data_IF_949807102251
#
_entry.id   IF_949807102251
#
_cell.length_a   1.000
_cell.length_b   1.000
_cell.length_c   1.000
_cell.angle_alpha   90.00
_cell.angle_beta   90.00
_cell.angle_gamma   90.00
#
_symmetry.space_group_name_H-M   'P 1'
#
loop_
_entity.id
_entity.type
_entity.pdbx_description
1 polymer ?
#
# COMPACT_ATOMS: atom_id res chain seq x y z
N UNK A 1 -15.49 11.72 -7.76
CA UNK A 1 -14.67 12.67 -8.41
C UNK A 1 -13.47 12.45 -7.94
N UNK A 2 -11.75 12.15 -8.82
CA UNK A 2 -11.07 12.04 -8.36
C UNK A 2 -10.74 13.78 -7.76
N UNK A 3 -9.76 13.96 -7.11
CA UNK A 3 -9.51 14.91 -6.30
C UNK A 3 -7.59 15.43 -6.54
N UNK A 4 -7.35 15.89 -6.94
CA UNK A 4 -6.12 16.51 -7.10
C UNK A 4 -5.52 17.35 -6.75
N UNK A 5 -4.67 17.59 -5.75
CA UNK A 5 -3.99 18.24 -4.35
C UNK A 5 -5.19 17.75 -3.28
N UNK A 6 -4.78 17.00 -3.06
CA UNK A 6 -5.38 15.69 -1.89
C UNK A 6 -4.53 15.96 -0.53
N UNK A 7 -5.36 16.14 0.58
CA UNK A 7 -4.60 16.57 2.29
C UNK A 7 -3.44 15.54 2.05
N UNK A 8 -3.34 13.81 1.26
CA UNK A 8 -2.59 12.77 2.08
C UNK A 8 -1.24 13.17 1.81
N UNK A 9 -0.68 13.06 2.64
CA UNK A 9 1.16 13.83 2.32
C UNK A 9 2.08 12.72 1.35
N UNK A 10 1.57 11.42 0.81
CA UNK A 10 2.23 10.95 0.51
C UNK A 10 1.78 10.39 -1.35
N UNK A 11 0.79 11.03 -2.03
CA UNK A 11 0.04 11.30 -3.17
C UNK A 11 0.19 12.87 -3.83
N UNK A 12 0.02 12.88 -4.64
CA UNK A 12 -0.58 14.08 -5.29
C UNK A 12 -2.03 14.32 -5.76
N UNK A 13 -2.77 13.05 -5.88
CA UNK A 13 -4.12 13.02 -6.30
C UNK A 13 -4.57 11.71 -5.58
N UNK A 14 -6.32 11.39 -5.94
CA UNK A 14 -6.61 10.39 -5.30
C UNK A 14 -7.44 9.63 -7.12
N UNK A 15 -8.22 8.87 -6.77
CA UNK A 15 -8.82 7.74 -7.96
C UNK A 15 -9.58 7.20 -7.72
N UNK A 16 -10.93 7.60 -7.64
CA UNK A 16 -11.89 6.69 -6.76
C UNK A 16 -13.11 5.73 -7.87
N UNK A 17 -12.74 4.55 -8.95
CA UNK A 17 -13.26 4.13 -9.60
C UNK A 17 -14.60 3.36 -8.75
N UNK A 18 -14.38 3.06 -7.45
CA UNK A 18 -14.99 2.66 -6.23
C UNK A 18 -15.33 3.28 -4.99
N UNK A 19 -16.37 3.23 -3.65
CA UNK A 19 -16.41 3.45 -3.15
C UNK A 19 -17.46 2.71 -1.75
N UNK A 20 -17.15 3.19 -0.80
CA UNK A 20 -17.78 2.09 0.08
C UNK A 20 -16.86 1.60 0.59
N UNK A 21 -17.21 0.49 1.80
CA UNK A 21 -16.13 -0.76 1.84
C UNK A 21 -16.97 -1.61 3.31
N UNK A 22 -16.54 -2.60 3.56
CA UNK A 22 -17.03 -3.52 4.97
C UNK A 22 -16.02 -3.44 5.55
N UNK A 23 -15.99 -3.14 6.83
CA UNK A 23 -15.03 -3.29 8.21
C UNK A 23 -14.47 -4.95 8.30
N UNK A 24 -12.70 -4.90 7.77
CA UNK A 24 -12.24 -6.14 8.39
C UNK A 24 -11.47 -6.46 9.21
N UNK A 25 -11.48 -5.33 9.91
CA UNK A 25 -10.07 -5.51 10.98
C UNK A 25 -10.36 -3.96 12.03
N UNK A 26 -9.13 -4.16 13.35
CA UNK A 26 -9.23 -3.33 13.84
C UNK A 26 -8.86 -1.55 13.58
N UNK A 27 -8.37 -1.78 12.56
CA UNK A 27 -7.74 -0.62 11.71
C UNK A 27 -8.84 -0.01 11.22
N UNK A 28 -10.42 -0.42 11.04
CA UNK A 28 -11.12 0.15 10.12
C UNK A 28 -12.37 0.64 11.10
N UNK A 29 -11.83 1.05 12.54
CA UNK A 29 -12.94 1.01 13.72
C UNK A 29 -13.46 2.84 13.58
N UNK A 30 -12.13 3.63 13.43
CA UNK A 30 -12.76 5.07 13.29
C UNK A 30 -12.33 5.10 11.81
N UNK A 31 -12.81 4.40 10.50
CA UNK A 31 -12.70 4.83 9.11
C UNK A 31 -13.41 6.23 8.76
N UNK A 32 -12.13 6.70 8.27
CA UNK A 32 -12.17 8.39 7.74
C UNK A 32 -13.38 8.57 6.60
N UNK A 33 -13.17 7.24 5.68
CA UNK A 33 -14.25 7.59 4.62
C UNK A 33 -15.53 6.96 4.79
N UNK A 34 -16.10 6.22 5.46
CA UNK A 34 -17.19 5.84 6.25
C UNK A 34 -17.71 7.42 6.63
N UNK A 35 -16.63 8.14 7.51
CA UNK A 35 -17.25 9.11 8.21
C UNK A 35 -17.67 10.23 7.16
N UNK A 36 -17.11 10.54 5.96
CA UNK A 36 -16.93 11.15 4.93
C UNK A 36 -18.25 10.99 4.45
N UNK A 37 -18.75 9.64 3.72
CA UNK A 37 -19.96 9.62 3.25
C UNK A 37 -21.26 9.71 3.93
N UNK A 38 -20.98 9.63 4.89
CA UNK A 38 -22.55 10.53 6.21
C UNK A 38 -22.16 11.92 5.95
N UNK A 39 -21.03 12.84 5.95
CA UNK A 39 -21.14 14.00 5.79
C UNK A 39 -21.40 14.78 4.74
N UNK A 40 -20.77 13.60 3.68
CA UNK A 40 -21.30 14.58 2.57
C UNK A 40 -22.23 13.95 1.80
N UNK A 41 -23.20 13.40 2.44
CA UNK A 41 -24.30 11.81 2.10
C UNK A 41 -25.24 12.59 0.62
N UNK A 42 -24.97 13.81 0.23
CA UNK A 42 -25.63 14.30 -1.00
C UNK A 42 -24.79 13.69 -2.38
N UNK A 43 -23.81 13.90 -2.34
CA UNK A 43 -22.55 12.62 -2.68
C UNK A 43 -22.25 11.84 -2.82
N UNK A 44 -22.69 10.79 -1.95
CA UNK A 44 -22.86 9.63 -1.79
C UNK A 44 -24.28 8.69 -0.85
N UNK A 45 -24.55 8.91 -2.33
CA UNK A 45 -26.25 8.32 -1.67
C UNK A 45 -26.38 7.32 -1.29
N UNK A 46 -25.54 6.39 -1.78
CA UNK A 46 -25.68 4.78 -1.27
C UNK A 46 -24.72 4.63 0.04
N UNK A 47 -24.12 6.02 0.86
CA UNK A 47 -23.65 5.95 2.01
C UNK A 47 -22.53 5.18 1.71
N UNK A 48 -21.68 4.22 2.75
CA UNK A 48 -20.26 3.22 3.17
C UNK A 48 -21.07 2.39 2.33
N UNK A 49 -21.60 2.23 1.65
CA UNK A 49 -22.26 0.90 0.65
C UNK A 49 -21.43 0.60 -0.48
N UNK A 50 -20.72 -0.17 -0.74
CA UNK A 50 -19.66 -0.10 -2.06
C UNK A 50 -20.27 -0.53 -3.24
N UNK A 51 -20.16 0.52 -3.78
CA UNK A 51 -20.71 1.15 -5.19
C UNK A 51 -19.50 1.46 -6.39
N UNK A 52 -19.76 0.55 -7.34
CA UNK A 52 -18.72 1.08 -8.20
C UNK A 52 -19.31 2.76 -9.35
N UNK A 53 -18.53 2.83 -10.28
CA UNK A 53 -18.24 4.25 -10.65
C UNK A 53 -17.68 4.30 -11.99
N UNK A 54 -17.91 3.26 -13.19
CA UNK A 54 -17.90 3.36 -14.00
C UNK A 54 -17.67 4.91 -14.72
N UNK A 55 -18.08 5.79 -14.61
CA UNK A 55 -17.70 7.01 -15.05
C UNK A 55 -16.77 7.45 -14.96
N UNK A 56 -15.67 7.30 -14.10
CA UNK A 56 -15.06 7.57 -13.37
C UNK A 56 -13.53 7.31 -14.39
N UNK A 57 -13.50 6.09 -14.30
CA UNK A 57 -12.84 5.12 -15.67
C UNK A 57 -11.88 5.99 -16.42
N UNK A 58 -12.50 7.18 -16.88
CA UNK A 58 -11.39 8.07 -17.98
C UNK A 58 -10.97 9.45 -16.98
N UNK A 59 -11.35 8.92 -15.55
CA UNK A 59 -10.51 10.28 -15.08
C UNK A 59 -9.40 10.31 -15.25
N UNK A 60 -8.50 9.30 -15.35
CA UNK A 60 -6.82 9.49 -15.27
C UNK A 60 -6.53 9.75 -16.77
N UNK A 61 -6.97 9.49 -18.10
CA UNK A 61 -6.39 9.83 -19.34
C UNK A 61 -6.45 11.21 -19.79
N UNK A 62 -7.38 12.30 -18.50
CA UNK A 62 -7.53 13.38 -18.86
C UNK A 62 -6.11 14.04 -18.11
N UNK A 63 -5.10 13.71 -17.17
CA UNK A 63 -4.37 14.21 -16.40
C UNK A 63 -3.09 14.31 -17.25
N UNK A 64 -2.32 15.12 -18.15
CA UNK A 64 -1.39 15.78 -18.73
C UNK A 64 0.11 15.16 -17.74
N UNK A 65 -0.31 15.65 -17.14
CA UNK A 65 1.09 16.36 -15.81
C UNK A 65 1.30 14.59 -15.06
N UNK A 66 2.04 13.96 -15.28
CA UNK A 66 2.34 12.99 -13.68
C UNK A 66 2.44 13.32 -12.89
N UNK A 67 1.81 12.45 -11.68
CA UNK A 67 1.09 11.92 -11.00
C UNK A 67 1.58 10.47 -10.07
N UNK A 68 1.67 10.90 -8.67
CA UNK A 68 1.56 9.89 -7.75
C UNK A 68 -0.41 9.86 -7.41
N UNK A 69 -0.99 8.53 -7.64
CA UNK A 69 -2.24 8.28 -7.68
C UNK A 69 -2.62 7.71 -6.52
N UNK A 70 -3.27 8.06 -5.57
CA UNK A 70 -4.00 6.80 -4.82
C UNK A 70 -4.99 6.58 -4.93
N UNK A 71 -5.00 5.17 -5.40
CA UNK A 71 -6.32 4.44 -5.65
C UNK A 71 -7.34 4.04 -4.63
N UNK A 72 -8.63 4.12 -4.62
CA UNK A 72 -9.42 3.66 -3.95
C UNK A 72 -9.34 4.59 -2.68
N UNK A 73 -9.06 5.41 -2.38
CA UNK A 73 -9.20 6.20 -1.12
C UNK A 73 -10.18 5.91 -0.30
N UNK A 74 -11.55 6.03 -0.99
CA UNK A 74 -12.83 5.77 -0.51
C UNK A 74 -13.48 4.62 -0.22
N UNK A 75 -12.62 3.37 -0.76
CA UNK A 75 -13.01 1.99 -0.67
C UNK A 75 -11.67 0.81 -0.68
N UNK A 76 -11.62 -0.14 -0.86
CA UNK A 76 -10.88 -1.31 -1.06
C UNK A 76 -10.87 -1.78 -2.15
N UNK A 77 -9.58 -1.97 -3.17
CA UNK A 77 -10.10 -2.11 -4.43
C UNK A 77 -10.34 -4.30 -4.57
N UNK A 78 -9.76 -4.46 -3.67
CA UNK A 78 -9.90 -6.13 -3.35
C UNK A 78 -10.87 -6.45 -2.38
N UNK A 79 -11.75 -5.72 -2.55
CA UNK A 79 -13.16 -5.55 -2.30
C UNK A 79 -14.21 -7.54 -2.90
N UNK A 80 -14.65 -7.87 -1.47
CA UNK A 80 -15.47 -9.01 -2.37
C UNK A 80 -16.63 -8.70 -3.17
N UNK A 81 -17.51 -7.80 -3.00
CA UNK A 81 -18.38 -7.73 -4.05
C UNK A 81 -17.23 -6.84 -5.74
N UNK A 82 -16.45 -6.99 -5.72
CA UNK A 82 -15.55 -6.16 -6.57
C UNK A 82 -15.72 -7.29 -7.96
N UNK A 83 -16.42 -6.72 -9.29
CA UNK A 83 -16.25 -7.57 -10.09
C UNK A 83 -15.10 -7.79 -10.58
N UNK A 84 -14.83 -9.01 -10.83
CA UNK A 84 -13.17 -9.59 -11.92
C UNK A 84 -12.80 -8.27 -13.38
N UNK A 85 -14.14 -8.47 -13.92
CA UNK A 85 -14.32 -7.45 -15.10
C UNK A 85 -13.73 -6.34 -14.63
N UNK A 86 -14.42 -5.23 -13.86
CA UNK A 86 -14.07 -4.15 -13.67
C UNK A 86 -13.01 -4.19 -12.68
N UNK A 87 -12.69 -5.12 -12.10
CA UNK A 87 -11.09 -4.77 -11.69
C UNK A 87 -10.23 -4.48 -12.43
N UNK A 88 -10.30 -5.72 -13.22
CA UNK A 88 -9.02 -6.03 -14.73
C UNK A 88 -9.33 -4.60 -15.50
N UNK A 89 -10.11 -3.98 -15.93
CA UNK A 89 -10.58 -2.13 -16.55
C UNK A 89 -9.77 -1.44 -15.70
N UNK A 90 -9.79 -1.59 -14.12
CA UNK A 90 -9.47 -0.12 -13.32
C UNK A 90 -7.86 -0.70 -13.59
N UNK A 91 -7.03 -1.87 -13.68
CA UNK A 91 -5.71 -2.33 -13.81
C UNK A 91 -5.29 -1.90 -15.52
N UNK A 92 -5.81 -1.85 -16.55
CA UNK A 92 -6.02 -1.73 -17.48
C UNK A 92 -5.85 -0.06 -17.83
N UNK A 93 -6.56 0.64 -17.24
CA UNK A 93 -6.48 2.04 -17.37
C UNK A 93 -5.18 2.45 -16.74
N UNK A 94 -5.00 2.06 -15.52
CA UNK A 94 -3.09 2.27 -15.23
C UNK A 94 -2.16 1.74 -15.88
N UNK A 95 -2.46 0.84 -16.77
CA UNK A 95 -1.25 0.52 -17.78
C UNK A 95 -1.60 1.41 -18.90
N UNK A 96 -2.06 2.32 -19.44
CA UNK A 96 -2.69 2.52 -20.55
C UNK A 96 -2.38 4.34 -20.39
N UNK A 97 -1.80 4.35 -19.12
CA UNK A 97 -1.58 5.91 -18.18
C UNK A 97 -0.38 6.00 -17.74
N UNK A 98 0.69 5.85 -18.61
CA UNK A 98 2.16 5.39 -17.68
C UNK A 98 2.87 5.77 -17.11
N UNK A 99 2.80 7.61 -17.48
CA UNK A 99 3.15 9.03 -16.94
C UNK A 99 2.84 9.06 -15.45
N UNK A 100 1.86 8.34 -14.79
CA UNK A 100 0.92 8.54 -13.43
C UNK A 100 2.43 7.23 -12.94
N UNK A 101 2.17 7.23 -11.58
CA UNK A 101 2.21 6.22 -10.47
C UNK A 101 1.22 5.82 -10.10
N UNK A 102 0.77 4.45 -9.74
CA UNK A 102 -0.32 3.95 -8.84
C UNK A 102 0.12 3.50 -7.64
N UNK A 103 -0.63 4.24 -6.35
CA UNK A 103 -0.43 3.60 -5.39
C UNK A 103 -1.80 3.13 -4.88
N UNK A 104 -1.86 1.55 -4.53
CA UNK A 104 -3.08 0.92 -3.79
C UNK A 104 -2.73 0.18 -2.79
N UNK A 105 -3.66 0.32 -1.75
CA UNK A 105 -3.66 -0.43 -0.34
C UNK A 105 -5.00 -1.33 -0.12
N UNK A 106 -4.71 -2.45 -0.03
CA UNK A 106 -5.60 -2.89 0.48
C UNK A 106 -5.29 -3.91 1.90
N UNK A 107 -6.57 -4.41 2.88
CA UNK A 107 -6.20 -4.95 3.80
C UNK A 107 -6.82 -6.69 3.67
N UNK A 108 -7.32 -7.20 2.36
CA UNK A 108 -7.89 -7.99 2.01
C UNK A 108 -6.89 -8.80 1.31
N UNK A 109 -5.89 -9.05 1.80
CA UNK A 109 -4.59 -9.86 1.22
C UNK A 109 -4.68 -10.92 1.13
N UNK A 110 -5.46 -11.69 1.42
CA UNK A 110 -5.98 -13.21 0.63
C UNK A 110 -6.44 -13.43 -1.06
N UNK A 111 -7.41 -12.07 -0.80
CA UNK A 111 -8.24 -11.73 -2.81
C UNK A 111 -7.27 -11.30 -3.32
N UNK A 112 -6.47 -10.55 -2.58
CA UNK A 112 -5.51 -9.82 -3.57
C UNK A 112 -4.06 -11.19 -3.89
N UNK A 113 -3.85 -11.71 -3.16
CA UNK A 113 -3.20 -13.12 -4.00
C UNK A 113 -4.16 -14.19 -4.41
N UNK A 114 -5.23 -13.82 -4.22
CA UNK A 114 -6.51 -14.92 -5.12
C UNK A 114 -6.43 -14.30 -6.87
N UNK A 115 -6.46 -13.37 -6.76
CA UNK A 115 -6.69 -12.38 -7.93
C UNK A 115 -5.47 -12.32 -9.18
N UNK A 116 -4.18 -12.50 -8.01
CA UNK A 116 -2.93 -11.85 -8.22
C UNK A 116 -2.33 -12.27 -9.82
N UNK A 117 -2.96 -13.81 -10.30
CA UNK A 117 -2.36 -14.51 -11.78
C UNK A 117 -3.59 -14.36 -12.82
N UNK A 118 -4.60 -13.46 -12.07
CA UNK A 118 -5.37 -12.25 -13.52
C UNK A 118 -4.75 -11.22 -13.50
N UNK A 119 -3.89 -10.73 -13.08
CA UNK A 119 -3.55 -8.95 -13.30
C UNK A 119 -2.31 -9.09 -13.81
N UNK A 120 -1.96 -8.65 -14.98
CA UNK A 120 -1.21 -7.73 -15.65
C UNK A 120 -0.77 -6.59 -15.14
N UNK A 121 0.43 -7.31 -14.11
CA UNK A 121 0.92 -5.84 -13.42
C UNK A 121 1.15 -4.80 -14.31
N UNK A 122 0.78 -3.78 -14.26
CA UNK A 122 2.00 -2.69 -14.40
C UNK A 122 3.11 -2.16 -14.15
N UNK A 123 4.19 -1.48 -14.60
CA UNK A 123 5.30 -1.50 -13.90
C UNK A 123 5.08 0.09 -13.14
N UNK A 124 4.10 0.60 -13.73
CA UNK A 124 3.57 2.16 -12.86
C UNK A 124 2.84 1.85 -11.30
N UNK A 125 2.39 0.86 -11.01
CA UNK A 125 1.53 -0.03 -10.04
C UNK A 125 2.75 0.01 -8.99
N UNK A 126 2.41 0.59 -7.70
CA UNK A 126 2.77 0.26 -6.49
C UNK A 126 1.65 -0.22 -5.46
N UNK A 127 1.78 -1.52 -5.20
CA UNK A 127 0.65 -2.27 -4.30
C UNK A 127 0.93 -2.54 -2.97
N UNK A 128 0.14 -2.38 -2.01
CA UNK A 128 0.57 -2.69 -0.78
C UNK A 128 -0.50 -2.96 0.23
N UNK A 129 -0.28 -3.46 1.11
CA UNK A 129 -1.27 -3.93 2.43
C UNK A 129 -1.24 -2.79 3.81
N UNK A 130 -2.47 -2.79 3.88
CA UNK A 130 -1.93 -1.73 5.70
C UNK A 130 -1.53 -3.05 6.82
N UNK A 131 -1.08 -2.66 7.66
CA UNK A 131 -0.20 -3.77 8.89
C UNK A 131 -1.03 -2.84 10.24
N UNK A 132 -1.83 -3.04 10.63
CA UNK A 132 -2.30 -1.91 11.49
C UNK A 132 -1.53 -2.57 13.06
N UNK A 133 -1.23 -3.96 13.29
CA UNK A 133 -0.49 -4.39 14.39
C UNK A 133 -0.13 -5.72 13.93
N UNK A 134 0.58 -6.49 15.20
CA UNK A 134 1.47 -7.72 15.03
C UNK A 134 1.10 -8.53 14.35
N UNK A 135 -0.36 -9.08 14.85
CA UNK A 135 -1.51 -9.99 14.44
C UNK A 135 -1.73 -9.98 12.71
N UNK A 136 -1.76 -8.50 12.11
CA UNK A 136 -1.93 -8.47 10.34
C UNK A 136 -0.48 -8.29 9.76
N UNK A 137 0.71 -8.89 10.55
CA UNK A 137 1.78 -8.62 9.99
C UNK A 137 1.94 -10.07 8.68
N UNK A 138 0.76 -10.78 8.89
CA UNK A 138 0.86 -11.72 7.81
C UNK A 138 0.45 -11.65 6.77
N UNK A 139 -0.53 -10.39 6.29
CA UNK A 139 -0.77 -9.71 4.88
C UNK A 139 0.60 -9.35 4.51
N UNK A 140 1.88 -9.04 5.46
CA UNK A 140 3.64 -9.17 4.68
C UNK A 140 3.74 -10.08 3.29
N UNK A 141 3.51 -11.30 3.98
CA UNK A 141 3.76 -12.17 3.38
C UNK A 141 3.07 -12.62 2.07
N UNK A 142 1.65 -12.26 1.75
CA UNK A 142 1.17 -12.90 0.54
C UNK A 142 1.39 -11.40 0.07
N UNK A 143 1.65 -9.91 0.48
CA UNK A 143 1.99 -9.22 -0.55
C UNK A 143 3.14 -9.23 -1.08
N UNK A 144 4.08 -10.32 -0.54
CA UNK A 144 5.77 -11.17 -1.09
C UNK A 144 5.43 -11.76 -2.50
N UNK A 145 4.33 -12.42 -2.38
CA UNK A 145 3.81 -13.19 -3.44
C UNK A 145 3.69 -12.89 -4.76
N UNK A 146 2.89 -11.52 -4.60
CA UNK A 146 2.18 -10.67 -5.93
C UNK A 146 3.28 -10.59 -6.88
N UNK A 147 2.73 -10.24 -7.99
CA UNK A 147 3.61 -10.06 -9.37
C UNK A 147 4.27 -8.19 -9.27
N UNK A 148 3.44 -7.28 -8.18
CA UNK A 148 3.77 -6.53 -8.19
C UNK A 148 5.13 -6.03 -8.39
N UNK A 149 5.79 -5.16 -9.02
CA UNK A 149 7.40 -4.80 -9.01
C UNK A 149 7.41 -3.85 -7.85
N UNK A 150 6.55 -3.08 -7.62
CA UNK A 150 6.63 -2.12 -6.14
C UNK A 150 5.54 -2.67 -5.17
N UNK A 151 6.27 -3.11 -4.04
CA UNK A 151 5.27 -3.50 -3.36
C UNK A 151 5.72 -2.34 -1.58
N UNK A 152 4.76 -2.22 -0.84
CA UNK A 152 4.80 -1.07 0.35
C UNK A 152 3.98 -1.96 1.13
N UNK A 153 4.14 -1.10 2.66
CA UNK A 153 3.45 -1.41 3.76
C UNK A 153 2.64 0.07 4.14
N UNK A 154 1.71 0.08 4.17
CA UNK A 154 1.09 1.38 5.50
C UNK A 154 0.91 0.59 6.63
N UNK A 155 1.68 0.86 7.47
CA UNK A 155 1.34 0.30 9.37
C UNK A 155 0.38 2.05 9.71
N UNK A 156 -0.74 1.64 8.96
CA UNK A 156 -1.99 2.80 9.58
C UNK A 156 -3.31 2.14 9.79
N UNK A 157 -3.80 2.46 10.78
CA UNK A 157 -3.33 3.15 11.77
C UNK A 157 -2.55 2.47 12.73
N UNK A 158 -1.65 2.67 13.31
CA UNK A 158 -0.01 2.14 13.70
C UNK A 158 -0.69 1.90 15.37
N UNK A 159 -1.67 0.75 15.36
CA UNK A 159 -2.53 0.09 16.84
C UNK A 159 -1.67 -0.59 17.54
N UNK A 160 -0.34 -0.76 17.62
CA UNK A 160 0.65 -1.77 18.30
C UNK A 160 2.23 -1.92 18.07
N UNK A 161 2.95 -2.75 18.39
CA UNK A 161 4.45 -2.52 18.10
C UNK A 161 4.00 -3.77 16.69
N UNK A 162 5.45 -3.05 15.77
CA UNK A 162 5.18 -4.10 14.73
C UNK A 162 6.87 -4.78 14.44
N UNK A 163 7.12 -6.03 15.04
CA UNK A 163 8.26 -6.86 14.23
C UNK A 163 8.14 -6.87 12.57
N UNK A 164 8.73 -6.44 11.65
CA UNK A 164 8.33 -6.87 10.10
C UNK A 164 9.93 -7.79 9.36
N UNK A 165 9.56 -8.77 8.77
CA UNK A 165 10.29 -9.07 7.71
C UNK A 165 9.62 -8.17 6.48
N UNK A 166 11.37 -7.37 6.06
CA UNK A 166 10.86 -6.32 4.95
C UNK A 166 11.59 -6.93 3.61
N UNK A 167 12.10 -7.96 3.43
CA UNK A 167 12.20 -9.10 2.82
C UNK A 167 11.29 -8.67 1.00
N UNK A 168 11.74 -8.16 0.21
CA UNK A 168 10.89 -7.74 -1.02
C UNK A 168 9.66 -6.79 -0.90
N UNK A 169 9.96 -5.82 0.09
CA UNK A 169 9.01 -4.87 0.46
C UNK A 169 10.36 -3.26 0.17
N UNK A 170 9.39 -2.20 -0.54
CA UNK A 170 10.07 -1.57 -1.38
C UNK A 170 9.81 0.02 -0.56
N UNK A 171 9.44 0.11 0.59
CA UNK A 171 8.46 1.50 1.13
C UNK A 171 7.69 0.77 2.16
N UNK A 172 7.64 1.54 3.68
CA UNK A 172 7.33 1.85 4.58
C UNK A 172 6.67 2.86 4.95
N UNK A 173 4.98 3.15 5.13
CA UNK A 173 4.07 4.16 5.32
C UNK A 173 3.85 4.14 6.96
N UNK A 174 3.92 4.84 7.56
CA UNK A 174 4.03 4.66 9.49
C UNK A 174 2.95 6.10 9.94
N UNK A 175 2.04 5.95 10.16
CA UNK A 175 0.58 6.77 10.79
C UNK A 175 -0.05 6.91 11.58
N UNK A 176 -0.20 7.57 12.36
CA UNK A 176 -1.34 7.71 13.53
C UNK A 176 -3.04 7.66 13.07
N UNK A 177 -3.75 7.52 14.20
CA UNK A 177 -5.41 7.28 13.73
C UNK A 177 -5.42 8.59 13.54
N UNK A 178 -6.86 9.37 12.57
CA UNK A 178 -7.27 10.75 12.88
C UNK A 178 -8.95 10.41 13.00
N UNK A 179 -8.87 11.75 13.47
CA UNK A 179 -10.76 11.27 13.90
C UNK A 179 -11.03 12.31 15.11
N UNK A 180 -12.07 12.00 15.21
CA UNK A 180 -12.95 12.56 16.96
C UNK A 180 -12.26 11.16 17.99
N UNK A 181 -11.96 10.48 17.53
CA UNK A 181 -11.96 9.00 18.48
C UNK A 181 -10.65 8.34 18.04
N UNK A 182 -9.96 9.41 17.39
CA UNK A 182 -8.25 8.29 17.49
C UNK A 182 -7.87 8.17 18.20
N UNK A 183 -7.42 6.68 18.18
CA UNK A 183 -6.60 5.63 19.17
C UNK A 183 -5.21 6.48 19.20
N UNK A 184 -4.16 6.83 20.45
CA UNK A 184 -2.66 6.82 20.54
C UNK A 184 -1.93 6.40 19.93
N UNK A 185 -1.20 7.04 19.06
CA UNK A 185 0.16 6.25 18.85
C UNK A 185 1.10 5.94 19.69
N UNK A 186 2.45 5.01 19.81
CA UNK A 186 3.57 5.39 20.86
C UNK A 186 4.53 5.44 19.68
N UNK A 187 5.31 6.63 20.10
CA UNK A 187 6.50 6.73 19.49
C UNK A 187 7.43 5.98 19.37
N UNK A 188 7.90 5.14 20.53
CA UNK A 188 8.66 4.01 20.20
C UNK A 188 8.22 3.09 19.10
N UNK A 189 7.12 2.52 18.85
CA UNK A 189 6.44 1.75 17.81
C UNK A 189 7.08 2.41 16.49
N UNK A 190 7.00 3.70 16.26
CA UNK A 190 7.28 4.54 15.11
C UNK A 190 8.62 4.61 14.80
N UNK A 191 9.46 4.78 15.69
CA UNK A 191 10.88 4.33 16.32
C UNK A 191 11.60 3.06 15.54
N UNK A 192 10.77 1.92 16.22
CA UNK A 192 11.10 0.69 16.15
C UNK A 192 11.16 0.46 14.19
N UNK A 193 10.22 0.52 13.78
CA UNK A 193 9.90 0.78 12.04
C UNK A 193 10.87 1.56 11.33
N UNK A 194 10.89 2.52 11.87
CA UNK A 194 11.93 3.67 11.41
C UNK A 194 13.17 2.56 11.56
N UNK A 195 13.80 2.25 12.63
CA UNK A 195 15.24 1.30 12.60
C UNK A 195 15.23 0.41 11.63
N UNK A 196 14.30 -0.56 11.88
CA UNK A 196 14.15 -1.67 10.82
C UNK A 196 13.99 -0.96 9.57
N UNK A 197 13.60 -0.29 9.15
CA UNK A 197 13.58 0.12 7.38
C UNK A 197 15.40 0.63 7.32
N UNK A 198 15.65 1.07 7.96
CA UNK A 198 17.55 2.07 7.86
C UNK A 198 18.48 0.74 8.07
N UNK A 199 17.48 -0.24 8.55
CA UNK A 199 18.62 -1.28 8.86
C UNK A 199 18.66 -2.30 7.44
N UNK A 200 17.30 -2.55 6.80
CA UNK A 200 16.91 -2.90 5.83
C UNK A 200 17.04 -1.94 4.92
N UNK A 201 17.76 -0.68 4.74
CA UNK A 201 18.17 -0.09 3.02
C UNK A 201 16.49 0.09 3.06
N UNK A 202 15.22 0.17 3.17
CA UNK A 202 13.87 0.70 2.73
C UNK A 202 13.65 1.82 3.15
N UNK A 203 13.24 2.52 2.20
CA UNK A 203 12.86 4.26 2.35
C UNK A 203 11.83 4.24 3.44
N UNK A 204 11.65 4.76 4.06
CA UNK A 204 10.60 5.34 5.30
C UNK A 204 10.03 6.62 5.24
N UNK A 205 8.87 6.66 5.01
CA UNK A 205 7.88 7.71 5.32
C UNK A 205 6.69 7.39 6.64
N UNK A 206 7.26 8.99 7.63
CA UNK A 206 6.32 9.25 8.80
C UNK A 206 5.45 10.01 8.54
N UNK A 207 4.28 9.88 8.37
CA UNK A 207 3.09 10.66 7.91
C UNK A 207 2.86 11.42 8.71
N UNK A 208 2.54 10.93 10.05
CA UNK A 208 1.52 11.90 11.29
C UNK A 208 1.30 11.16 12.45
N UNK A 209 1.67 12.00 13.44
CA UNK A 209 1.19 11.08 14.96
C UNK A 209 -0.44 11.01 14.59
N UNK A 210 -1.16 11.48 13.74
CA UNK A 210 -2.43 11.32 14.21
C UNK A 210 -3.09 12.54 14.84
N UNK A 211 -4.54 12.50 15.48
CA UNK A 211 -5.38 13.13 16.48
C UNK A 211 -6.90 13.85 15.53
N UNK A 212 -7.45 14.59 16.13
CA UNK A 212 -8.64 15.40 15.96
C UNK A 212 -8.81 15.59 14.83
N UNK A 213 -7.73 16.37 13.99
CA UNK A 213 -8.03 16.49 12.54
C UNK A 213 -6.94 15.48 11.78
N UNK A 214 -6.62 15.44 10.55
CA UNK A 214 -5.71 14.86 9.74
C UNK A 214 -4.72 16.31 9.75
N UNK A 215 -3.20 15.85 10.22
CA UNK A 215 -1.79 16.44 10.38
C UNK A 215 -1.97 17.23 11.77
N UNK A 216 -3.07 17.18 12.95
CA UNK A 216 -3.08 18.33 14.12
C UNK A 216 -2.14 17.67 15.30
N UNK A 217 -1.66 16.41 14.67
CA UNK A 217 -0.43 15.58 15.58
C UNK A 217 0.67 16.17 15.00
N UNK A 218 1.10 16.95 13.51
CA UNK A 218 2.43 16.94 13.07
C UNK A 218 2.99 15.77 12.44
N UNK A 219 3.82 16.38 11.97
CA UNK A 219 4.37 14.45 11.40
C UNK A 219 6.23 14.81 11.58
N UNK A 220 6.94 15.27 12.41
CA UNK A 220 7.77 15.67 12.81
C UNK A 220 8.58 14.17 13.73
N UNK A 221 9.47 13.12 14.01
CA UNK A 221 9.63 12.15 14.82
C UNK A 221 11.25 12.49 14.87
N UNK A 222 11.45 13.11 16.08
CA UNK A 222 12.78 13.54 16.81
C UNK A 222 13.52 14.57 16.00
N UNK A 223 12.55 15.48 15.96
CA UNK A 223 12.93 16.68 15.40
C UNK A 223 12.99 17.13 13.65
N UNK A 224 12.58 15.72 12.94
CA UNK A 224 13.26 16.16 11.24
C UNK A 224 11.90 15.31 10.84
N UNK A 225 11.04 15.63 9.60
CA UNK A 225 10.21 14.64 8.51
C UNK A 225 10.97 13.64 8.10
N UNK A 226 10.29 12.62 7.67
CA UNK A 226 10.86 11.35 7.08
C UNK A 226 9.87 11.28 5.97
N UNK A 227 10.75 11.54 4.65
CA UNK A 227 9.66 12.04 3.60
C UNK A 227 10.27 10.97 2.39
N UNK A 228 10.77 9.36 2.81
CA UNK A 228 11.07 9.14 1.82
C UNK A 228 10.37 8.30 0.98
N UNK A 229 10.57 8.09 -0.46
CA UNK A 229 10.16 7.15 -1.47
C UNK A 229 10.63 5.95 -2.07
N UNK A 230 10.32 5.09 -2.77
CA UNK A 230 11.07 3.98 -3.86
C UNK A 230 11.65 5.12 -4.73
N UNK A 231 12.71 4.55 -5.16
CA UNK A 231 13.83 5.05 -6.22
C UNK A 231 13.70 4.02 -7.28
N UNK A 232 12.63 3.99 -8.19
CA UNK A 232 12.35 3.25 -9.28
C UNK A 232 13.54 2.75 -9.75
N UNK A 233 14.80 3.28 -10.43
CA UNK A 233 15.52 2.76 -11.13
C UNK A 233 16.48 1.81 -10.27
N UNK A 234 16.85 2.21 -8.82
CA UNK A 234 17.44 1.29 -8.03
C UNK A 234 16.80 0.31 -7.52
N UNK A 235 15.66 -0.60 -7.96
CA UNK A 235 14.68 -1.12 -7.91
C UNK A 235 15.30 -2.57 -8.73
N UNK A 236 15.36 -1.89 -10.41
CA UNK A 236 15.76 -2.50 -11.08
C UNK A 236 17.38 -3.68 -11.27
N UNK A 237 18.31 -2.40 -10.45
CA UNK A 237 19.39 -2.92 -9.93
C UNK A 237 19.67 -3.82 -9.01
N UNK A 238 18.95 -3.50 -7.81
CA UNK A 238 18.69 -4.45 -6.75
C UNK A 238 17.91 -6.14 -6.73
N UNK A 239 16.88 -5.72 -7.65
CA UNK A 239 16.28 -7.13 -8.04
C UNK A 239 17.23 -8.12 -8.94
N UNK A 240 17.91 -7.04 -10.04
CA UNK A 240 18.98 -7.87 -10.61
C UNK A 240 20.02 -8.65 -10.01
N UNK A 241 20.12 -7.92 -9.02
CA UNK A 241 21.24 -8.52 -7.86
C UNK A 241 20.78 -10.19 -6.78
N UNK A 242 19.49 -9.76 -6.45
CA UNK A 242 18.61 -11.11 -5.82
C UNK A 242 18.56 -11.76 -6.46
N UNK A 243 18.41 -11.71 -7.92
CA UNK A 243 18.25 -12.80 -8.91
C UNK A 243 19.87 -13.21 -8.90
N UNK A 244 20.72 -12.84 -9.69
CA UNK A 244 21.99 -13.43 -9.31
C UNK A 244 22.52 -13.96 -8.51
N UNK A 245 22.04 -13.69 -7.14
CA UNK A 245 22.87 -14.58 -5.78
C UNK A 245 21.23 -15.53 -5.49
N UNK A 246 20.62 -15.25 -6.02
CA UNK A 246 19.41 -16.61 -5.67
C UNK A 246 19.86 -17.73 -7.12
N UNK A 247 20.21 -17.61 -8.44
CA UNK A 247 20.87 -18.66 -9.47
C UNK A 247 22.42 -18.84 -9.42
N UNK A 248 23.09 -17.71 -8.50
CA UNK A 248 24.40 -18.45 -7.75
C UNK A 248 24.08 -19.39 -7.06
N UNK A 249 22.88 -19.42 -5.45
CA UNK A 249 22.88 -20.64 -4.63
C UNK A 249 22.08 -21.91 -5.47
N UNK A 250 21.52 -21.53 -6.47
CA UNK A 250 20.70 -22.77 -7.40
C UNK A 250 21.88 -23.37 -7.79
N UNK A 251 23.17 -22.78 -8.64
CA UNK A 251 23.88 -23.22 -9.60
C UNK A 251 25.19 -24.02 -8.30
N UNK A 252 24.98 -23.30 -7.14
CA UNK A 252 26.09 -24.04 -6.60
C UNK A 252 25.46 -25.54 -5.27
N UNK A 253 24.43 -25.52 -5.18
CA UNK A 253 23.27 -26.50 -5.06
C UNK A 253 23.55 -27.98 -6.19
N UNK A 254 23.46 -27.33 -7.32
CA UNK A 254 23.57 -28.34 -8.70
C UNK A 254 24.70 -29.11 -8.73
N UNK A 255 25.80 -28.41 -8.19
CA UNK A 255 27.30 -28.60 -8.61
C UNK A 255 28.10 -29.94 -7.74
N UNK A 256 27.35 -30.49 -7.16
CA UNK A 256 27.91 -31.33 -5.87
C UNK A 256 26.84 -32.79 -5.47
N UNK A 257 26.87 -33.63 -5.96
CA UNK A 257 25.77 -34.90 -6.29
C UNK A 257 26.90 -36.41 -6.26
N UNK A 258 28.54 -35.97 -6.35
CA UNK A 258 29.29 -36.70 -6.08
C UNK A 258 30.56 -36.77 -4.88
N UNK A 259 30.26 -36.70 -3.30
CA UNK A 259 31.52 -37.26 -2.84
C UNK A 259 30.79 -37.63 -1.34
N UNK A 260 30.39 -38.93 -1.53
CA UNK A 260 30.56 -39.82 0.10
C UNK A 260 30.51 -41.25 -0.27
N UNK A 261 30.94 -41.48 -0.63
CA UNK A 261 30.77 -43.24 -0.25
C UNK A 261 32.05 -43.82 -0.24
N UNK A 262 33.20 -43.93 0.44
CA UNK A 262 34.00 -44.89 0.93
C UNK A 262 34.21 -45.10 2.94
N UNK A 263 33.25 -46.17 3.17
CA UNK A 263 33.66 -47.05 3.70
C UNK A 263 32.47 -48.24 3.79
#
# INVERSE_FOLDING_TARGET
MANVGTAIEWTDATWNPTTGCNKVSPGCKHCYAERITERFSQHFPQGFRFTLHPERLQEPYRWKKPRRVFVNSMSDLFHEQMPLRFLLEVFRVMRETPQHTYQILTKRHTRLLELDPLIEWPENVWMGVSVENQKYAVRVDFLRQTGARVKFLSCEPLLGPLELDLRGIHWVIVGGESGPDHRPIDPTWVRSLRDQCQRAGIPFFFKQWGGRTPKSGGRLLDGRTWDEFPQTDSLTERQARLSRIGLDTIENTIRDPQSDFVL
#
